data_IF_911040416255
#
_entry.id   IF_911040416255
#
_cell.length_a   1.000
_cell.length_b   1.000
_cell.length_c   1.000
_cell.angle_alpha   90.00
_cell.angle_beta   90.00
_cell.angle_gamma   90.00
#
_symmetry.space_group_name_H-M   'P 1'
#
loop_
_entity.id
_entity.type
_entity.pdbx_description
1 polymer ?
#
# COMPACT_ATOMS: atom_id res chain seq x y z
N UNK A 1 -8.18 -3.32 0.10
CA UNK A 1 -6.91 -2.50 0.39
C UNK A 1 -7.50 -0.81 0.97
N UNK A 2 -6.43 -0.53 1.82
CA UNK A 2 -6.98 0.71 2.12
C UNK A 2 -6.41 1.88 1.90
N UNK A 3 -6.87 2.77 1.88
CA UNK A 3 -6.60 4.57 1.35
C UNK A 3 -4.52 4.99 1.36
N UNK A 4 -4.81 4.62 2.61
CA UNK A 4 -3.37 4.45 3.29
C UNK A 4 -1.93 3.81 2.53
N UNK A 5 -2.75 2.47 2.40
CA UNK A 5 -2.00 1.43 1.62
C UNK A 5 -1.78 1.67 -0.26
N UNK A 6 -3.08 2.40 -0.50
CA UNK A 6 -2.93 2.70 -2.16
C UNK A 6 -1.51 3.86 -2.37
N UNK A 7 -2.00 5.03 -1.15
CA UNK A 7 -0.64 5.96 -1.72
C UNK A 7 0.88 6.08 -1.53
N UNK A 8 0.63 5.02 -0.43
CA UNK A 8 2.54 4.02 -0.53
C UNK A 8 2.19 3.65 -1.32
N UNK A 9 2.21 2.47 -1.95
CA UNK A 9 1.99 1.64 -3.05
C UNK A 9 2.01 1.98 -4.39
N UNK A 10 1.12 2.74 -4.27
CA UNK A 10 0.77 2.75 -5.85
C UNK A 10 0.88 4.17 -6.50
N UNK A 11 0.42 5.77 -5.76
CA UNK A 11 1.03 6.35 -6.70
C UNK A 11 2.31 7.15 -6.38
N UNK A 12 3.10 6.59 -5.67
CA UNK A 12 4.55 6.56 -5.63
C UNK A 12 4.44 8.46 -6.11
N UNK A 13 4.04 8.91 -4.49
CA UNK A 13 4.14 10.39 -4.29
C UNK A 13 5.50 10.64 -3.16
N UNK A 14 5.68 11.68 -3.96
CA UNK A 14 6.98 12.22 -2.60
C UNK A 14 6.63 12.25 -1.21
N UNK A 15 7.48 11.69 -0.50
CA UNK A 15 7.19 11.52 0.79
C UNK A 15 8.04 12.75 1.60
N UNK A 16 7.53 13.32 2.15
CA UNK A 16 8.46 14.54 2.79
C UNK A 16 8.38 14.41 4.45
N UNK A 17 9.15 14.69 5.31
CA UNK A 17 9.03 14.83 6.79
C UNK A 17 8.60 16.34 7.12
N UNK A 18 7.76 15.93 8.13
CA UNK A 18 6.69 17.51 8.22
C UNK A 18 7.24 17.69 9.66
N UNK A 19 7.20 18.43 10.52
CA UNK A 19 7.26 18.88 12.24
C UNK A 19 6.25 18.96 12.54
N UNK A 20 5.61 17.83 14.04
CA UNK A 20 4.49 17.82 14.03
C UNK A 20 3.77 18.59 14.53
N UNK A 21 4.64 19.95 15.20
CA UNK A 21 3.77 20.88 15.39
C UNK A 21 3.27 21.85 14.45
N UNK A 22 3.85 21.93 13.31
CA UNK A 22 3.29 22.37 11.74
C UNK A 22 2.35 21.64 11.45
N UNK A 23 1.42 20.71 12.27
CA UNK A 23 0.54 20.05 11.45
C UNK A 23 -0.80 20.77 12.17
N UNK A 24 -2.26 20.74 12.16
CA UNK A 24 -3.18 21.71 12.51
C UNK A 24 -4.16 20.44 12.23
N UNK A 25 -5.26 20.01 12.77
CA UNK A 25 -6.49 19.57 12.77
C UNK A 25 -7.67 20.85 11.93
N UNK A 26 -7.83 21.01 11.34
CA UNK A 26 -8.77 21.58 10.87
C UNK A 26 -9.79 21.20 10.26
N UNK A 27 -10.46 19.78 10.16
CA UNK A 27 -11.37 19.06 10.05
C UNK A 27 -12.36 18.67 11.43
N UNK A 28 -13.56 18.87 11.23
CA UNK A 28 -13.93 18.11 12.57
C UNK A 28 -14.14 16.58 12.67
N UNK A 29 -14.11 16.00 11.70
CA UNK A 29 -13.51 14.37 11.91
C UNK A 29 -12.54 14.19 12.90
N UNK A 30 -11.25 15.17 12.79
CA UNK A 30 -10.47 14.73 13.50
C UNK A 30 -10.24 15.80 15.25
N UNK A 31 -11.34 16.20 15.27
CA UNK A 31 -11.62 17.21 16.22
C UNK A 31 -13.19 16.53 17.31
N UNK A 32 -13.94 16.33 16.80
CA UNK A 32 -14.71 15.28 17.05
C UNK A 32 -14.81 14.65 19.01
N UNK A 33 -15.75 14.97 20.11
CA UNK A 33 -15.56 13.99 21.07
C UNK A 33 -15.10 12.77 21.34
N UNK A 34 -15.22 11.83 20.17
CA UNK A 34 -14.99 10.79 20.07
C UNK A 34 -13.46 10.39 19.53
N UNK A 35 -13.05 11.50 18.83
CA UNK A 35 -11.58 11.52 18.11
C UNK A 35 -10.85 11.94 19.45
N UNK A 36 -11.35 12.91 20.46
CA UNK A 36 -10.31 12.94 21.52
C UNK A 36 -10.79 11.93 22.83
N UNK A 37 -11.61 11.50 22.68
CA UNK A 37 -11.35 10.25 23.72
C UNK A 37 -10.73 9.21 23.08
N UNK A 38 -10.55 8.42 21.90
CA UNK A 38 -9.45 7.47 21.09
C UNK A 38 -8.25 7.99 21.36
N UNK A 39 -7.70 9.46 21.28
CA UNK A 39 -6.18 9.91 21.43
C UNK A 39 -6.02 9.34 22.68
N UNK A 40 -6.45 9.79 23.82
CA UNK A 40 -6.06 8.86 25.09
C UNK A 40 -5.80 7.91 25.01
N UNK A 41 -6.14 7.00 24.02
CA UNK A 41 -6.19 5.51 24.73
C UNK A 41 -4.97 4.84 23.49
N UNK A 42 -4.72 5.48 21.91
CA UNK A 42 -4.12 5.18 20.93
C UNK A 42 -2.69 5.38 21.38
N UNK A 43 -2.13 4.25 21.54
CA UNK A 43 -0.88 4.04 21.83
C UNK A 43 -0.39 2.15 20.77
N UNK A 44 -0.11 2.55 19.53
CA UNK A 44 -0.41 1.69 18.55
C UNK A 44 1.43 1.40 18.37
N UNK A 45 2.27 0.43 18.70
CA UNK A 45 3.71 -0.35 18.34
C UNK A 45 3.70 0.00 16.95
N UNK A 46 4.86 0.41 16.30
CA UNK A 46 5.10 1.45 15.29
C UNK A 46 6.00 1.04 14.47
N UNK A 47 6.38 1.23 13.33
CA UNK A 47 7.42 1.86 12.05
C UNK A 47 7.06 1.53 11.17
N UNK A 48 5.98 2.76 10.75
CA UNK A 48 5.38 3.12 9.10
C UNK A 48 4.39 4.50 9.29
N UNK A 49 4.93 5.81 9.46
CA UNK A 49 4.29 6.58 10.55
C UNK A 49 4.25 7.61 8.95
N UNK A 50 2.90 7.61 8.29
CA UNK A 50 2.49 8.04 7.05
C UNK A 50 1.31 9.15 7.45
N UNK A 51 0.60 10.79 6.91
CA UNK A 51 -0.17 11.48 6.77
C UNK A 51 -0.39 12.20 5.40
N UNK A 52 -1.34 12.53 5.22
CA UNK A 52 -1.53 12.83 3.91
C UNK A 52 -1.68 14.48 4.33
N UNK A 53 -1.03 15.63 4.23
CA UNK A 53 -1.84 17.01 4.73
C UNK A 53 -1.87 18.00 3.30
N UNK A 54 -2.58 18.74 3.53
CA UNK A 54 -2.23 20.13 2.67
C UNK A 54 -1.54 21.13 3.26
N UNK A 55 -0.64 22.10 2.42
CA UNK A 55 0.10 22.92 3.17
C UNK A 55 -1.06 24.27 3.04
N UNK A 56 -0.91 25.41 3.94
CA UNK A 56 -1.63 26.43 4.59
C UNK A 56 -0.50 27.67 3.70
N UNK A 57 -1.40 28.42 3.79
CA UNK A 57 -0.42 29.99 3.07
C UNK A 57 0.44 30.64 4.65
N UNK A 58 -0.41 30.05 5.46
CA UNK A 58 0.59 30.30 6.77
C UNK A 58 2.19 29.51 6.92
N UNK A 59 2.04 28.79 6.06
CA UNK A 59 3.19 28.25 6.33
C UNK A 59 3.00 26.63 7.39
N UNK A 60 1.75 26.35 7.86
CA UNK A 60 1.68 25.41 8.39
C UNK A 60 1.14 24.19 7.20
N UNK A 61 0.14 23.00 7.83
CA UNK A 61 -0.06 21.81 7.02
C UNK A 61 -1.81 21.34 7.86
N UNK A 62 -2.35 21.25 7.21
CA UNK A 62 -3.95 20.92 7.69
C UNK A 62 -3.87 19.40 7.42
N UNK A 63 -3.87 18.64 8.13
CA UNK A 63 -4.58 17.41 8.19
C UNK A 63 -5.25 16.71 7.67
N UNK A 64 -5.46 16.03 6.61
CA UNK A 64 -6.45 15.27 5.33
C UNK A 64 -6.51 13.72 5.43
N UNK A 65 -5.50 13.12 6.30
CA UNK A 65 -5.83 11.20 6.15
C UNK A 65 -4.88 11.06 7.13
N UNK A 66 -4.68 10.05 7.82
CA UNK A 66 -3.01 9.67 8.29
C UNK A 66 -3.84 9.88 10.27
N UNK A 67 -5.01 10.44 10.71
CA UNK A 67 -5.31 10.94 12.17
C UNK A 67 -4.60 9.69 12.96
N UNK A 68 -4.67 8.64 12.65
CA UNK A 68 -4.24 7.79 14.14
C UNK A 68 -2.63 7.54 13.97
N UNK A 69 -2.08 7.74 12.68
CA UNK A 69 -0.59 7.78 12.64
C UNK A 69 -0.16 9.28 12.94
N UNK A 70 -0.50 10.20 13.09
CA UNK A 70 -0.67 11.64 13.35
C UNK A 70 -0.57 11.65 14.91
N UNK A 71 -1.62 11.30 15.35
CA UNK A 71 -2.28 10.91 17.13
C UNK A 71 -0.74 10.07 17.43
N UNK A 72 -0.49 9.53 16.87
CA UNK A 72 0.32 8.22 17.55
C UNK A 72 1.76 9.01 17.85
N UNK A 73 2.39 9.57 16.33
CA UNK A 73 3.47 10.05 16.59
C UNK A 73 3.48 10.96 17.62
N UNK A 74 2.21 11.86 17.59
CA UNK A 74 2.74 13.25 18.53
C UNK A 74 2.55 12.74 20.04
N UNK A 75 1.98 11.45 20.12
CA UNK A 75 2.01 10.66 21.85
C UNK A 75 3.28 10.15 22.30
N UNK A 76 3.92 9.76 21.13
CA UNK A 76 5.35 9.00 21.37
C UNK A 76 6.58 10.37 20.68
N UNK A 77 5.72 11.17 20.68
CA UNK A 77 7.11 12.37 21.05
C UNK A 77 7.88 12.82 19.66
N UNK A 78 7.20 12.51 18.83
CA UNK A 78 8.14 12.25 17.10
C UNK A 78 8.02 13.47 17.18
N UNK A 79 9.73 14.37 16.13
CA UNK A 79 9.77 15.64 16.31
C UNK A 79 9.64 15.66 14.88
N UNK A 80 9.00 14.43 13.38
CA UNK A 80 8.70 14.45 12.20
C UNK A 80 7.88 13.53 12.01
N UNK A 81 6.68 13.51 11.27
CA UNK A 81 5.92 13.07 10.70
C UNK A 81 6.60 12.36 9.19
N UNK A 82 6.49 11.64 8.01
CA UNK A 82 6.60 11.19 6.56
C UNK A 82 5.26 11.70 6.39
N UNK A 83 5.15 12.54 5.27
CA UNK A 83 3.62 12.84 5.04
C UNK A 83 3.92 13.52 3.02
N UNK A 84 2.73 12.75 3.02
CA UNK A 84 2.07 13.36 1.43
C UNK A 84 1.64 14.56 1.39
N UNK A 85 2.09 15.54 0.69
CA UNK A 85 1.70 17.29 0.44
C UNK A 85 0.44 16.60 -0.61
N UNK A 86 -1.18 17.52 -0.51
CA UNK A 86 -1.76 17.90 -1.63
C UNK A 86 -2.61 19.02 -1.18
N UNK A 87 -3.01 19.49 -2.64
CA UNK A 87 -3.72 21.23 -2.62
C UNK A 87 -5.10 20.67 -2.21
N UNK A 88 -5.73 19.24 -2.17
CA UNK A 88 -6.98 18.98 -2.04
C UNK A 88 -7.66 19.03 -1.08
N UNK A 89 -8.60 19.48 -0.41
CA UNK A 89 -9.42 18.94 0.76
C UNK A 89 -9.46 17.63 1.07
N UNK A 90 -9.84 17.03 2.74
CA UNK A 90 -10.25 15.60 2.70
C UNK A 90 -10.79 14.97 1.37
N UNK A 91 -12.11 15.87 1.72
CA UNK A 91 -13.33 15.16 0.77
C UNK A 91 -12.89 14.52 -0.39
N UNK A 92 -12.59 15.72 -1.01
CA UNK A 92 -11.94 15.38 -2.24
C UNK A 92 -11.03 14.79 -2.89
N UNK A 93 -9.79 14.65 -1.82
CA UNK A 93 -8.38 13.38 -1.97
C UNK A 93 -9.49 11.88 -1.65
N UNK A 94 -10.27 11.81 -0.62
CA UNK A 94 -10.80 11.03 -0.37
C UNK A 94 -11.19 10.31 -1.90
N UNK A 95 -12.43 10.85 -2.18
CA UNK A 95 -13.28 10.72 -3.54
C UNK A 95 -12.30 9.90 -4.22
N UNK A 96 -11.22 11.11 -4.67
CA UNK A 96 -9.98 10.33 -5.21
C UNK A 96 -9.60 9.48 -5.27
N UNK A 97 -9.10 9.60 -4.64
CA UNK A 97 -8.23 7.96 -3.82
C UNK A 97 -9.15 6.48 -3.95
N UNK A 98 -10.39 6.63 -3.50
CA UNK A 98 -11.51 5.82 -3.73
C UNK A 98 -11.78 5.23 -4.77
N UNK A 99 -12.10 6.17 -5.68
CA UNK A 99 -12.30 6.28 -7.15
C UNK A 99 -11.71 5.51 -7.47
N UNK A 100 -9.79 5.48 -7.69
CA UNK A 100 -9.21 4.90 -7.89
C UNK A 100 -8.81 3.25 -7.69
N UNK A 101 -9.08 3.51 -6.14
CA UNK A 101 -9.66 1.79 -5.43
C UNK A 101 -10.25 1.15 -6.12
N UNK A 102 -11.16 1.96 -6.67
CA UNK A 102 -12.57 1.14 -7.13
C UNK A 102 -12.00 0.13 -8.33
N UNK A 103 -11.39 1.75 -9.23
CA UNK A 103 -10.99 0.81 -10.71
C UNK A 103 -10.10 0.04 -10.50
N UNK A 104 -9.15 -0.50 -9.48
CA UNK A 104 -8.09 -1.00 -9.44
C UNK A 104 -8.58 -2.68 -8.66
N UNK A 105 -9.56 -2.25 -7.95
CA UNK A 105 -10.86 -3.46 -7.89
C UNK A 105 -11.60 -3.98 -8.90
N UNK A 106 -12.20 -3.39 -9.86
CA UNK A 106 -12.40 -4.17 -11.22
C UNK A 106 -11.50 -4.44 -11.89
N UNK A 107 -10.32 -3.94 -12.05
CA UNK A 107 -9.25 -5.07 -12.61
C UNK A 107 -8.84 -5.80 -12.35
N UNK A 108 -8.60 -5.78 -11.21
CA UNK A 108 -7.97 -7.26 -10.31
C UNK A 108 -9.10 -8.17 -10.21
N UNK A 109 -10.38 -8.05 -10.44
CA UNK A 109 -11.57 -8.85 -10.89
C UNK A 109 -11.46 -9.18 -11.84
N UNK A 110 -11.27 -8.54 -12.95
CA UNK A 110 -10.83 -8.88 -14.36
C UNK A 110 -9.97 -9.86 -14.62
N UNK A 111 -8.77 -9.52 -13.83
CA UNK A 111 -7.53 -10.14 -13.95
C UNK A 111 -8.04 -11.97 -13.66
N UNK A 112 -8.10 -11.77 -12.40
CA UNK A 112 -9.06 -12.89 -11.57
C UNK A 112 -9.59 -13.89 -12.46
N UNK A 113 -10.82 -13.33 -13.11
CA UNK A 113 -11.23 -13.79 -14.04
C UNK A 113 -11.09 -14.39 -15.06
N UNK A 114 -10.31 -13.53 -16.06
CA UNK A 114 -9.38 -14.02 -17.04
C UNK A 114 -8.29 -15.07 -17.38
N UNK A 115 -8.09 -15.90 -15.93
CA UNK A 115 -6.87 -16.42 -15.43
C UNK A 115 -7.07 -17.70 -15.70
N UNK A 116 -6.36 -18.54 -16.03
CA UNK A 116 -6.26 -19.99 -17.27
C UNK A 116 -5.43 -21.04 -16.18
N UNK A 117 -5.53 -21.78 -15.91
CA UNK A 117 -4.73 -22.93 -15.89
C UNK A 117 -4.77 -23.08 -13.90
N UNK A 118 -3.81 -23.63 -13.63
CA UNK A 118 -3.33 -23.87 -11.90
C UNK A 118 -2.88 -22.46 -11.65
N UNK A 119 -3.72 -22.05 -10.29
CA UNK A 119 -3.87 -20.51 -9.50
C UNK A 119 -4.08 -20.73 -8.01
N UNK A 120 -3.56 -19.96 -7.15
CA UNK A 120 -2.94 -19.45 -5.90
C UNK A 120 -3.77 -18.92 -4.83
N UNK A 121 -4.06 -18.50 -3.91
CA UNK A 121 -4.78 -17.64 -3.60
C UNK A 121 -2.73 -16.86 -2.79
N UNK A 122 -2.67 -15.39 -3.38
CA UNK A 122 -1.74 -15.06 -2.72
C UNK A 122 -1.25 -14.67 -1.47
N UNK A 123 -1.90 -15.17 -0.56
CA UNK A 123 -1.62 -14.75 1.18
C UNK A 123 -1.22 -16.65 1.15
N UNK A 124 -1.46 -17.27 0.24
CA UNK A 124 -1.31 -18.79 0.88
C UNK A 124 0.12 -19.07 -0.16
N UNK A 125 1.18 -18.22 -0.12
CA UNK A 125 2.59 -18.16 -0.83
C UNK A 125 3.33 -18.01 0.36
N UNK A 126 4.31 -19.00 0.33
CA UNK A 126 5.52 -19.21 1.29
C UNK A 126 6.29 -17.91 0.78
N UNK A 127 7.27 -17.31 1.54
CA UNK A 127 8.35 -16.85 1.03
C UNK A 127 9.28 -17.39 1.56
N UNK A 128 10.56 -17.65 1.19
CA UNK A 128 11.62 -18.71 1.54
C UNK A 128 12.13 -17.71 2.70
N UNK A 129 12.70 -17.83 3.61
CA UNK A 129 13.40 -16.84 4.86
C UNK A 129 14.78 -16.58 4.14
N UNK A 130 14.39 -15.45 4.54
CA UNK A 130 16.45 -15.12 4.11
C UNK A 130 15.92 -14.30 2.43
N UNK A 131 15.02 -14.42 1.86
CA UNK A 131 14.37 -13.96 0.82
C UNK A 131 13.88 -12.77 0.98
N UNK A 132 14.40 -11.14 0.97
CA UNK A 132 14.01 -9.75 1.06
C UNK A 132 13.09 -9.73 -0.32
N UNK A 133 12.04 -9.19 -0.28
CA UNK A 133 11.41 -8.66 -1.24
C UNK A 133 11.81 -7.09 -1.88
N UNK A 134 12.91 -6.88 -0.77
CA UNK A 134 13.76 -5.51 -0.50
C UNK A 134 14.48 -5.77 -2.44
N UNK A 135 15.03 -6.72 -2.94
CA UNK A 135 15.87 -6.75 -3.89
C UNK A 135 14.70 -6.69 -5.07
N UNK A 136 13.72 -6.75 -5.59
CA UNK A 136 12.82 -6.77 -6.54
C UNK A 136 13.19 -5.30 -7.00
N UNK A 137 13.74 -4.75 -8.15
CA UNK A 137 13.20 -3.10 -8.60
C UNK A 137 11.74 -2.55 -8.80
N UNK A 138 11.63 -1.49 -7.88
CA UNK A 138 10.41 -1.09 -8.34
C UNK A 138 9.66 -0.66 -9.94
N UNK A 139 11.24 -0.65 -10.60
CA UNK A 139 10.53 -0.05 -11.90
C UNK A 139 9.99 -1.59 -12.69
N UNK A 140 10.53 -2.60 -12.51
CA UNK A 140 9.90 -3.80 -12.48
C UNK A 140 8.50 -4.43 -12.32
N UNK A 141 9.00 -3.80 -10.90
CA UNK A 141 7.04 -3.56 -10.57
C UNK A 141 6.07 -3.07 -10.75
N UNK A 142 6.72 -1.90 -11.47
CA UNK A 142 5.48 -1.01 -11.89
C UNK A 142 5.47 -1.46 -13.27
N UNK A 143 6.60 -1.95 -13.94
CA UNK A 143 5.86 -2.49 -15.54
C UNK A 143 5.33 -3.63 -15.63
N UNK A 144 5.39 -4.35 -14.28
CA UNK A 144 4.30 -5.76 -14.47
C UNK A 144 2.94 -5.05 -14.18
N UNK A 145 2.84 -4.08 -13.17
CA UNK A 145 1.90 -3.71 -12.91
C UNK A 145 0.88 -3.01 -14.03
N UNK A 146 1.65 -1.99 -15.13
CA UNK A 146 1.50 -1.31 -16.40
C UNK A 146 1.03 -2.43 -17.22
N UNK A 147 1.82 -3.93 -16.96
CA UNK A 147 0.90 -4.51 -17.88
C UNK A 147 -0.42 -5.19 -17.68
N UNK A 148 -0.53 -5.55 -16.83
CA UNK A 148 -1.71 -6.25 -15.95
C UNK A 148 -2.64 -4.99 -16.18
N UNK A 149 -2.56 -3.86 -16.44
CA UNK A 149 -3.46 -2.98 -16.53
C UNK A 149 -4.44 -2.71 -18.01
N UNK A 150 -3.07 -3.06 -18.94
CA UNK A 150 -3.14 -3.16 -19.94
C UNK A 150 -3.88 -4.37 -20.75
N UNK A 151 -3.20 -5.69 -20.79
CA UNK A 151 -3.23 -7.07 -21.13
C UNK A 151 -3.90 -7.69 -19.97
N UNK A 152 -5.10 -7.35 -18.69
CA UNK A 152 -5.94 -7.70 -17.90
C UNK A 152 -5.76 -9.24 -17.38
N UNK A 153 -3.86 -9.83 -17.83
CA UNK A 153 -3.95 -11.27 -17.50
C UNK A 153 -2.54 -10.72 -16.75
N UNK A 154 -1.98 -12.01 -16.14
CA UNK A 154 -0.36 -12.11 -15.87
C UNK A 154 0.50 -12.51 -17.29
N UNK A 155 1.46 -12.15 -17.54
CA UNK A 155 2.38 -12.38 -18.88
C UNK A 155 3.25 -13.86 -18.46
N UNK A 156 3.64 -13.99 -17.40
CA UNK A 156 3.67 -15.49 -17.00
C UNK A 156 3.22 -15.81 -15.65
N UNK A 157 2.72 -17.07 -15.29
CA UNK A 157 2.64 -17.86 -13.77
C UNK A 157 4.09 -18.01 -12.77
N UNK A 158 3.42 -17.27 -11.34
CA UNK A 158 4.16 -17.85 -10.82
C UNK A 158 4.78 -19.06 -10.54
N UNK A 159 6.08 -18.66 -9.64
CA UNK A 159 6.51 -20.78 -9.88
C UNK A 159 6.93 -20.61 -8.61
N UNK A 160 6.37 -22.02 -7.70
CA UNK A 160 6.43 -22.31 -6.45
C UNK A 160 6.62 -24.08 -6.29
N UNK A 161 7.65 -24.10 -5.41
CA UNK A 161 8.39 -25.38 -5.16
C UNK A 161 7.07 -26.41 -4.87
N UNK A 162 6.79 -27.87 -5.42
CA UNK A 162 5.51 -28.43 -5.17
C UNK A 162 5.57 -28.48 -3.55
N UNK A 163 6.80 -29.27 -3.16
CA UNK A 163 6.76 -29.80 -1.43
C UNK A 163 6.74 -28.13 -0.83
N UNK A 164 7.59 -27.81 -0.58
CA UNK A 164 7.74 -26.22 0.39
C UNK A 164 6.29 -25.11 -0.23
N UNK A 165 5.80 -25.10 -1.31
CA UNK A 165 5.13 -23.89 -1.98
C UNK A 165 5.68 -23.03 -1.70
N UNK A 166 7.01 -22.57 -1.36
CA UNK A 166 7.78 -21.55 -1.37
C UNK A 166 7.99 -21.03 -2.87
N UNK A 167 7.60 -19.54 -2.75
CA UNK A 167 8.19 -18.94 -4.30
C UNK A 167 9.23 -18.90 -4.61
N UNK A 168 9.35 -19.42 -5.48
CA UNK A 168 10.82 -20.13 -6.27
C UNK A 168 11.19 -18.63 -7.44
N UNK A 169 10.16 -18.36 -8.00
CA UNK A 169 10.25 -17.26 -8.99
C UNK A 169 9.12 -16.25 -9.61
N UNK A 170 9.14 -15.28 -10.57
CA UNK A 170 7.75 -14.47 -10.66
C UNK A 170 7.75 -13.64 -9.31
N UNK A 171 8.81 -13.40 -8.66
CA UNK A 171 8.78 -12.73 -7.72
C UNK A 171 8.10 -10.48 -7.46
N UNK A 172 8.16 -10.49 -9.32
CA UNK A 172 7.59 -9.23 -9.82
C UNK A 172 6.17 -9.16 -9.93
N UNK A 173 5.73 -10.13 -10.34
CA UNK A 173 4.15 -10.69 -10.62
C UNK A 173 3.68 -11.03 -9.41
N UNK A 174 4.52 -11.68 -8.09
CA UNK A 174 3.29 -11.37 -7.04
C UNK A 174 3.65 -10.56 -6.03
N UNK A 175 5.01 -9.12 -6.51
CA UNK A 175 4.79 -8.05 -5.64
C UNK A 175 3.78 -7.15 -6.47
N UNK A 176 3.67 -6.73 -7.67
CA UNK A 176 2.50 -6.50 -8.42
C UNK A 176 0.97 -6.67 -8.02
N UNK A 177 0.55 -8.13 -7.61
CA UNK A 177 -0.59 -9.02 -7.06
C UNK A 177 -0.91 -8.31 -5.98
N UNK A 178 0.24 -8.38 -5.16
CA UNK A 178 0.40 -8.10 -3.45
C UNK A 178 -0.15 -6.26 -4.09
N UNK A 179 0.34 -5.36 -4.37
CA UNK A 179 0.37 -3.67 -4.82
C UNK A 179 -1.38 -3.68 -5.43
N UNK A 180 -1.67 -4.66 -6.27
CA UNK A 180 -3.16 -4.22 -6.74
C UNK A 180 -3.89 -5.22 -5.86
N UNK A 181 -3.97 -6.26 -4.81
CA UNK A 181 -4.87 -6.48 -4.22
C UNK A 181 -5.85 -7.33 -4.60
N UNK A 182 -4.82 -8.06 -6.07
CA UNK A 182 -5.33 -9.21 -6.44
C UNK A 182 -4.92 -10.56 -5.67
N UNK A 183 -6.35 -11.26 -5.46
CA UNK A 183 -6.58 -12.91 -4.69
C UNK A 183 -5.24 -13.77 -4.75
N UNK A 184 -5.84 -13.71 -6.41
CA UNK A 184 -5.19 -15.48 -6.96
C UNK A 184 -4.47 -14.86 -7.89
N UNK A 185 -3.43 -15.83 -8.27
CA UNK A 185 -2.45 -15.75 -9.09
C UNK A 185 -2.57 -16.86 -9.90
N UNK A 186 -1.86 -17.02 -11.11
CA UNK A 186 -1.69 -18.16 -11.78
C UNK A 186 -0.30 -18.73 -11.61
N UNK A 187 -0.09 -20.00 -11.53
CA UNK A 187 0.95 -20.70 -10.79
C UNK A 187 1.73 -21.71 -11.31
N UNK A 188 3.02 -22.41 -11.65
CA UNK A 188 3.56 -23.20 -11.97
C UNK A 188 4.24 -24.12 -10.81
N UNK A 189 4.47 -25.08 -10.55
CA UNK A 189 5.23 -26.07 -9.92
C UNK A 189 6.32 -26.35 -10.31
N UNK A 190 7.44 -26.18 -9.79
CA UNK A 190 8.48 -27.11 -9.57
C UNK A 190 9.05 -28.10 -8.54
N UNK A 191 10.47 -29.04 -8.99
CA UNK A 191 10.02 -30.58 -7.98
C UNK A 191 11.63 -29.72 -7.08
N UNK A 192 12.36 -28.04 -7.44
CA UNK A 192 13.23 -27.90 -6.69
C UNK A 192 13.61 -26.43 -7.06
N UNK A 193 13.94 -25.46 -6.45
CA UNK A 193 13.57 -23.74 -6.25
C UNK A 193 15.38 -23.92 -7.03
N UNK A 194 15.81 -23.91 -8.03
CA UNK A 194 17.24 -23.27 -8.47
C UNK A 194 17.79 -22.71 -7.27
N UNK A 195 18.95 -23.08 -6.45
CA UNK A 195 19.78 -21.74 -6.06
C UNK A 195 20.91 -20.79 -6.30
N UNK A 196 19.94 -19.65 -6.93
CA UNK A 196 20.59 -18.39 -7.11
C UNK A 196 22.45 -18.14 -5.95
#
# INVERSE_FOLDING_TARGET
MKPMQYIKCVENRKVIRIPINKIVLTEQIHTNEESIQREKIFLAPYNDYMAVVRKMDNGQYSLVLGWADYISARNNNKKNIPCVVTTMTREKFIKTVNKKMKKLSDISDEITKNLTGQTKMVHKIGIRKGYKLKKISAFKVREEVQYLFENKTFSEPIILEKGSRELCGGYTQYAAAKLLGIKVVPIKYVDKCESE
#
